data_IF_419689393417
#
_entry.id   IF_419689393417
#
_cell.length_a   1.000
_cell.length_b   1.000
_cell.length_c   1.000
_cell.angle_alpha   90.00
_cell.angle_beta   90.00
_cell.angle_gamma   90.00
#
_symmetry.space_group_name_H-M   'P 1'
#
loop_
_entity.id
_entity.type
_entity.pdbx_description
1 polymer ?
#
# COMPACT_ATOMS: atom_id res chain seq x y z
N UNK A 1 19.19 -21.30 29.37
CA UNK A 1 19.15 -20.68 28.16
C UNK A 1 17.23 -20.58 28.08
N UNK A 2 16.25 -19.19 28.08
CA UNK A 2 15.17 -19.36 27.81
C UNK A 2 15.11 -20.48 26.15
N UNK A 3 14.02 -20.93 26.33
CA UNK A 3 13.93 -21.13 24.63
C UNK A 3 13.26 -19.68 23.76
N UNK A 4 13.85 -19.52 22.55
CA UNK A 4 13.70 -18.08 21.98
C UNK A 4 12.05 -18.39 21.67
N UNK A 5 11.59 -19.44 21.76
CA UNK A 5 9.96 -19.65 21.34
C UNK A 5 9.15 -19.24 22.37
N UNK A 6 9.62 -19.48 23.39
CA UNK A 6 9.08 -19.34 25.02
C UNK A 6 9.25 -17.71 25.17
N UNK A 7 10.08 -17.10 24.71
CA UNK A 7 10.97 -15.46 24.98
C UNK A 7 9.68 -14.53 23.54
N UNK A 8 9.44 -15.20 22.74
CA UNK A 8 8.99 -14.58 21.75
C UNK A 8 6.95 -14.67 22.16
N UNK A 9 6.65 -15.82 22.61
CA UNK A 9 5.36 -15.90 23.07
C UNK A 9 5.17 -14.56 24.39
N UNK A 10 5.89 -14.16 25.50
CA UNK A 10 5.80 -13.58 26.03
C UNK A 10 6.44 -12.03 25.30
N UNK A 11 6.83 -11.84 25.13
CA UNK A 11 6.85 -10.65 24.01
C UNK A 11 5.54 -10.04 23.33
N UNK A 12 5.27 -11.26 22.57
CA UNK A 12 3.83 -10.97 21.68
C UNK A 12 2.81 -10.78 22.42
N UNK A 13 2.87 -11.46 23.98
CA UNK A 13 1.71 -11.10 24.95
C UNK A 13 2.10 -9.93 25.46
N UNK A 14 2.73 -9.31 25.93
CA UNK A 14 3.00 -7.98 26.66
C UNK A 14 2.23 -6.97 25.58
N UNK A 15 3.40 -7.17 24.20
CA UNK A 15 2.82 -5.91 23.01
C UNK A 15 1.74 -6.13 22.88
N UNK A 16 0.60 -7.41 22.87
CA UNK A 16 -1.20 -6.71 22.91
C UNK A 16 -1.59 -6.18 23.91
N UNK A 17 -1.15 -6.59 25.12
CA UNK A 17 -1.58 -5.96 26.09
C UNK A 17 -1.39 -4.35 26.24
N UNK A 18 0.11 -4.10 25.65
CA UNK A 18 0.50 -2.54 25.83
C UNK A 18 -0.69 -1.96 24.66
N UNK A 19 -1.01 -3.02 23.62
CA UNK A 19 -2.02 -2.07 22.58
C UNK A 19 -3.63 -2.02 22.95
N UNK A 20 -3.46 -2.74 23.49
CA UNK A 20 -4.71 -2.99 24.69
C UNK A 20 -5.18 -1.59 25.51
N UNK A 21 -3.87 -1.33 26.17
CA UNK A 21 -4.17 -0.18 27.17
C UNK A 21 -3.43 1.25 26.67
N UNK A 22 -2.90 1.07 25.24
CA UNK A 22 -2.64 1.93 24.35
C UNK A 22 -1.12 2.44 25.20
N UNK A 23 -0.40 1.98 25.59
CA UNK A 23 0.68 2.41 26.70
C UNK A 23 2.21 1.98 25.85
N UNK A 24 2.30 2.54 25.37
CA UNK A 24 4.12 1.37 24.67
C UNK A 24 5.15 1.55 25.18
N UNK A 25 5.01 2.54 26.22
CA UNK A 25 6.10 2.42 27.25
C UNK A 25 6.27 1.32 27.98
N UNK A 26 5.14 0.82 28.08
CA UNK A 26 4.73 -0.04 29.37
C UNK A 26 5.87 -1.43 28.65
N UNK A 27 5.35 -1.43 27.05
CA UNK A 27 6.14 -2.76 26.63
C UNK A 27 7.75 -2.58 26.37
N UNK A 28 7.74 -1.24 26.15
CA UNK A 28 9.43 -0.71 26.09
C UNK A 28 10.21 -0.93 27.67
N UNK A 29 10.20 -0.89 28.85
CA UNK A 29 10.76 -1.24 29.79
C UNK A 29 10.77 -2.68 30.06
N UNK A 30 9.48 -3.13 29.34
CA UNK A 30 9.38 -4.70 29.88
C UNK A 30 10.43 -5.30 28.82
N UNK A 31 10.19 -5.42 27.16
CA UNK A 31 11.26 -5.56 26.34
C UNK A 31 12.49 -5.46 26.88
N UNK A 32 12.98 -4.30 27.24
CA UNK A 32 14.57 -3.66 27.94
C UNK A 32 15.15 -5.03 28.77
N UNK A 33 13.83 -4.64 30.41
CA UNK A 33 13.98 -5.94 31.17
C UNK A 33 14.17 -7.55 30.75
N UNK A 34 13.54 -7.92 29.88
CA UNK A 34 13.67 -9.20 29.17
C UNK A 34 14.87 -9.14 28.41
N UNK A 35 15.15 -8.14 27.61
CA UNK A 35 15.93 -8.75 26.63
C UNK A 35 17.83 -7.89 26.82
N UNK A 36 17.88 -7.80 28.71
CA UNK A 36 19.27 -7.00 28.95
C UNK A 36 20.62 -7.16 28.69
N UNK A 37 20.50 -8.85 28.35
CA UNK A 37 21.40 -10.00 28.13
C UNK A 37 21.82 -9.57 26.57
N UNK A 38 21.03 -9.65 25.67
CA UNK A 38 20.60 -9.30 24.00
C UNK A 38 21.97 -7.77 23.68
N UNK A 39 22.31 -8.32 22.83
CA UNK A 39 23.26 -6.77 21.87
C UNK A 39 22.21 -5.95 20.95
N UNK A 40 22.54 -4.72 20.90
CA UNK A 40 21.54 -3.91 20.91
C UNK A 40 20.90 -3.86 19.64
N UNK A 41 21.63 -4.33 18.52
CA UNK A 41 21.69 -4.33 17.69
C UNK A 41 20.21 -5.42 16.86
N UNK A 42 20.10 -6.70 17.93
CA UNK A 42 19.71 -7.78 18.20
C UNK A 42 18.21 -7.78 19.16
N UNK A 43 18.50 -7.03 19.59
CA UNK A 43 17.05 -6.16 20.54
C UNK A 43 16.20 -5.21 19.85
N UNK A 44 16.94 -4.35 18.54
CA UNK A 44 16.26 -3.64 17.76
C UNK A 44 15.64 -4.82 16.90
N UNK A 45 15.81 -5.67 16.22
CA UNK A 45 15.57 -6.61 15.61
C UNK A 45 14.14 -7.41 15.93
N UNK A 46 15.05 -8.27 17.05
CA UNK A 46 13.71 -8.75 17.82
C UNK A 46 12.44 -7.75 17.90
N UNK A 47 12.48 -6.68 18.34
CA UNK A 47 11.13 -5.67 18.98
C UNK A 47 10.60 -5.27 17.26
N UNK A 48 11.40 -5.01 16.31
CA UNK A 48 11.00 -5.18 14.90
C UNK A 48 10.59 -6.27 14.32
N UNK A 49 10.46 -7.16 14.89
CA UNK A 49 9.57 -8.67 14.11
C UNK A 49 8.52 -8.71 15.13
N UNK A 50 8.48 -8.49 16.65
CA UNK A 50 7.54 -8.69 17.30
C UNK A 50 6.23 -7.62 16.79
N UNK A 51 6.67 -6.07 16.55
CA UNK A 51 5.54 -5.37 16.14
C UNK A 51 4.90 -5.90 14.83
N UNK A 52 5.66 -5.99 14.15
CA UNK A 52 5.28 -6.86 12.35
C UNK A 52 4.25 -8.41 12.70
N UNK A 53 4.66 -8.95 13.70
CA UNK A 53 3.87 -10.41 14.11
C UNK A 53 2.32 -10.25 14.58
N UNK A 54 2.79 -9.38 15.57
CA UNK A 54 1.27 -8.94 16.29
C UNK A 54 0.47 -8.04 15.60
N UNK A 55 1.10 -7.24 14.27
CA UNK A 55 0.58 -7.06 13.06
C UNK A 55 -0.20 -7.73 12.40
N UNK A 56 0.50 -8.45 11.59
CA UNK A 56 0.12 -9.46 11.23
C UNK A 56 -1.00 -10.47 11.47
N UNK A 57 -0.86 -10.53 12.86
CA UNK A 57 -2.09 -11.22 13.31
C UNK A 57 -2.99 -10.59 13.72
N UNK A 58 -3.19 -9.15 14.05
CA UNK A 58 -4.18 -8.63 13.83
C UNK A 58 -4.92 -7.90 12.67
N UNK A 59 -4.44 -8.27 11.64
CA UNK A 59 -4.70 -7.97 10.44
C UNK A 59 -5.59 -9.69 10.19
N UNK A 60 -4.96 -10.69 10.12
CA UNK A 60 -5.72 -11.89 10.15
C UNK A 60 -7.05 -12.19 10.70
N UNK A 61 -6.82 -11.91 11.97
CA UNK A 61 -8.09 -12.00 12.75
C UNK A 61 -9.32 -11.24 12.68
N UNK A 62 -9.11 -9.98 11.69
CA UNK A 62 -9.62 -9.20 11.59
C UNK A 62 -10.19 -7.65 12.35
N UNK A 63 -9.15 -7.66 13.18
CA UNK A 63 -9.35 -6.73 14.69
C UNK A 63 -9.57 -5.44 13.82
N UNK A 64 -10.00 -4.55 14.64
CA UNK A 64 -10.61 -3.27 14.71
C UNK A 64 -9.41 -2.39 14.42
N UNK A 65 -9.85 -1.43 13.66
CA UNK A 65 -8.76 -0.55 12.74
C UNK A 65 -8.06 0.80 13.81
N UNK A 66 -8.21 0.78 14.55
CA UNK A 66 -7.84 1.86 15.77
C UNK A 66 -6.84 0.52 16.46
N UNK A 67 -6.86 -0.51 16.66
CA UNK A 67 -5.50 -1.61 16.92
C UNK A 67 -4.56 -1.52 16.16
N UNK A 68 -4.94 -1.56 14.84
CA UNK A 68 -4.11 -1.20 13.95
C UNK A 68 -3.37 -0.14 13.76
N UNK A 69 -3.89 0.97 13.98
CA UNK A 69 -3.45 2.57 14.20
C UNK A 69 -2.56 2.74 15.23
N UNK A 70 -2.66 2.14 16.75
CA UNK A 70 -2.12 1.57 17.36
C UNK A 70 -0.58 1.06 17.06
N UNK A 71 -1.08 -0.29 16.68
CA UNK A 71 0.30 -0.83 16.18
C UNK A 71 1.43 0.15 15.66
N UNK A 72 0.75 0.75 14.54
CA UNK A 72 1.81 1.55 13.36
C UNK A 72 2.08 2.82 14.34
N UNK A 73 1.41 3.91 15.29
CA UNK A 73 1.54 4.75 15.85
C UNK A 73 2.60 4.16 17.22
N UNK A 74 2.91 2.73 17.57
CA UNK A 74 4.13 2.09 18.46
C UNK A 74 5.67 2.12 17.37
N UNK A 75 4.94 1.72 16.52
CA UNK A 75 6.24 1.22 15.22
C UNK A 75 7.01 2.67 15.20
N UNK A 76 6.19 3.53 15.28
CA UNK A 76 6.91 4.98 15.53
C UNK A 76 7.75 5.79 16.51
N UNK A 77 6.69 5.55 17.91
CA UNK A 77 7.78 5.73 18.84
C UNK A 77 8.59 4.56 19.36
N UNK A 78 8.74 3.53 18.81
CA UNK A 78 9.94 2.54 18.86
C UNK A 78 11.00 3.62 18.30
N UNK A 79 11.00 4.15 16.91
CA UNK A 79 11.73 4.48 16.08
C UNK A 79 12.41 5.56 16.55
N UNK A 80 11.75 6.62 16.98
CA UNK A 80 11.77 7.30 17.83
C UNK A 80 12.94 7.09 18.94
N UNK A 81 12.56 6.46 20.26
CA UNK A 81 13.21 5.84 21.27
C UNK A 81 14.64 4.91 21.29
N UNK A 82 14.97 4.96 19.25
CA UNK A 82 15.84 4.33 18.93
C UNK A 82 15.72 2.46 19.62
N UNK A 83 14.54 2.29 19.77
CA UNK A 83 14.27 0.85 20.02
C UNK A 83 13.93 0.07 18.66
N UNK A 84 13.89 0.33 17.69
CA UNK A 84 13.60 -0.17 16.41
C UNK A 84 14.71 0.58 15.20
N UNK A 85 15.18 -0.07 14.08
CA UNK A 85 15.65 0.83 12.76
C UNK A 85 14.22 2.07 12.43
N UNK A 86 14.64 3.20 12.15
CA UNK A 86 14.06 4.55 11.34
C UNK A 86 13.20 4.14 10.08
N UNK A 87 13.61 2.56 9.43
CA UNK A 87 12.72 2.47 8.52
C UNK A 87 11.92 1.45 9.09
N UNK A 88 11.41 0.67 10.38
CA UNK A 88 10.18 0.01 10.63
C UNK A 88 8.73 0.89 10.36
N UNK A 89 8.58 1.89 10.74
CA UNK A 89 7.35 2.17 10.62
C UNK A 89 6.56 2.33 8.99
N UNK A 90 7.84 2.23 7.94
CA UNK A 90 6.97 1.91 6.51
C UNK A 90 7.66 0.24 6.23
N UNK A 91 7.99 -0.67 7.11
CA UNK A 91 7.40 -1.81 6.58
C UNK A 91 6.50 -2.63 7.60
N UNK A 92 6.14 -1.64 8.56
CA UNK A 92 4.78 -1.76 9.07
C UNK A 92 3.88 -1.79 8.56
N UNK A 93 3.57 -0.25 7.88
CA UNK A 93 2.53 0.08 6.91
C UNK A 93 2.57 -0.44 5.42
N UNK A 94 3.60 -1.18 4.96
CA UNK A 94 3.99 -2.06 4.02
C UNK A 94 3.25 -3.07 3.96
N UNK A 95 3.44 -3.62 5.08
CA UNK A 95 2.74 -5.19 5.53
C UNK A 95 1.13 -5.28 5.33
N UNK A 96 1.01 -4.00 6.29
CA UNK A 96 -0.61 -3.73 6.39
C UNK A 96 -1.50 -3.98 4.76
N UNK A 97 -0.77 -2.45 3.93
CA UNK A 97 -0.75 -2.88 2.48
C UNK A 97 -0.97 -3.95 1.79
N UNK A 98 0.02 -4.44 1.81
CA UNK A 98 0.18 -6.28 0.72
C UNK A 98 -0.57 -6.96 1.63
N UNK A 99 -1.05 -6.80 2.74
CA UNK A 99 -2.21 -8.04 3.85
C UNK A 99 -3.49 -8.10 3.88
N UNK A 100 -3.91 -6.55 2.87
CA UNK A 100 -5.19 -6.45 3.31
C UNK A 100 -6.08 -5.98 1.73
N UNK A 101 -7.01 -5.66 1.64
CA UNK A 101 -7.95 -5.56 0.44
C UNK A 101 -7.79 -3.51 0.54
N UNK A 102 -8.22 -3.76 -1.53
CA UNK A 102 -7.52 -2.28 -1.49
C UNK A 102 -8.40 -1.49 -0.55
N UNK A 103 -9.99 -1.48 -0.20
CA UNK A 103 -10.96 -0.21 0.47
C UNK A 103 -10.47 -0.64 2.15
N UNK A 104 -9.35 -1.44 2.67
CA UNK A 104 -8.72 -1.41 3.83
C UNK A 104 -7.54 -0.42 3.48
N UNK A 105 -6.48 -0.67 2.79
CA UNK A 105 -5.56 0.02 2.33
C UNK A 105 -6.03 1.41 2.05
N UNK A 106 -7.18 2.60 1.66
CA UNK A 106 -7.61 3.40 1.94
C UNK A 106 -7.70 3.95 2.89
N UNK A 107 -8.49 3.12 3.86
CA UNK A 107 -8.31 3.52 5.31
C UNK A 107 -7.17 3.82 6.47
N UNK A 108 -6.07 2.86 5.83
CA UNK A 108 -4.89 2.76 6.14
C UNK A 108 -4.34 3.64 5.78
N UNK A 109 -4.10 4.30 4.68
CA UNK A 109 -3.36 5.30 3.95
C UNK A 109 -3.38 6.81 4.92
N UNK A 110 -4.37 6.86 5.51
CA UNK A 110 -5.56 8.03 6.27
C UNK A 110 -4.38 7.89 7.43
N UNK A 111 -3.51 6.83 7.92
CA UNK A 111 -2.55 7.06 9.61
C UNK A 111 -1.31 7.48 8.96
N UNK A 112 -0.64 7.25 7.46
CA UNK A 112 0.67 7.65 7.09
C UNK A 112 0.44 9.47 6.54
N UNK A 113 -1.19 9.61 6.05
CA UNK A 113 -1.18 11.22 5.90
C UNK A 113 -1.10 12.08 6.95
N UNK A 114 -2.19 11.61 7.80
CA UNK A 114 -2.10 12.22 9.16
C UNK A 114 -0.60 12.57 9.70
N UNK A 115 0.37 11.79 9.56
CA UNK A 115 1.52 11.86 10.16
C UNK A 115 2.95 12.13 9.06
N UNK A 116 2.26 12.55 7.95
CA UNK A 116 3.25 12.79 7.17
C UNK A 116 4.70 13.94 7.46
N UNK A 117 4.26 14.96 8.71
CA UNK A 117 5.17 16.03 8.77
C UNK A 117 6.21 14.97 10.14
N UNK A 118 5.95 13.89 9.87
CA UNK A 118 7.07 13.05 11.28
C UNK A 118 7.99 12.28 10.06
N UNK A 119 7.83 11.65 8.94
CA UNK A 119 8.13 11.32 7.74
C UNK A 119 9.18 11.68 7.23
N UNK A 120 9.04 13.33 7.61
CA UNK A 120 9.93 14.41 6.65
C UNK A 120 11.27 14.41 7.61
N UNK A 121 11.15 14.54 8.75
CA UNK A 121 12.20 14.33 9.78
C UNK A 121 13.02 13.68 9.53
N UNK A 122 14.42 14.24 8.95
CA UNK A 122 16.13 13.48 8.79
C UNK A 122 15.92 12.25 9.09
N UNK A 123 15.98 11.38 10.57
CA UNK A 123 15.65 10.32 11.61
C UNK A 123 14.69 9.01 10.26
N UNK A 124 13.71 9.80 9.48
CA UNK A 124 12.87 9.18 8.91
C UNK A 124 13.21 8.86 7.50
N UNK A 125 13.38 9.92 7.14
CA UNK A 125 13.64 10.30 5.68
C UNK A 125 14.26 9.55 5.05
N UNK A 126 15.43 9.47 5.24
CA UNK A 126 16.41 8.77 5.40
C UNK A 126 17.08 7.80 4.81
N UNK A 127 15.92 7.11 5.76
CA UNK A 127 15.90 5.45 5.84
C UNK A 127 14.39 5.04 5.45
N UNK A 128 13.40 5.85 5.41
CA UNK A 128 11.97 5.34 5.00
C UNK A 128 12.35 5.65 3.20
N UNK A 129 12.53 6.91 2.55
CA UNK A 129 12.09 7.18 1.45
C UNK A 129 11.87 5.78 0.15
N UNK A 130 12.79 5.11 0.17
CA UNK A 130 12.83 4.19 -0.54
C UNK A 130 11.93 2.64 -0.22
N UNK A 131 11.71 2.50 0.92
CA UNK A 131 10.67 1.52 1.24
C UNK A 131 9.22 2.16 0.72
N UNK A 132 9.08 3.76 1.25
CA UNK A 132 7.92 3.68 1.19
C UNK A 132 7.30 4.41 -0.12
N UNK A 133 8.29 4.93 -1.46
CA UNK A 133 8.34 4.83 -2.32
C UNK A 133 7.82 3.49 -3.25
N UNK A 134 8.33 2.80 -2.70
CA UNK A 134 8.16 1.32 -3.10
C UNK A 134 6.88 0.87 -2.92
N UNK A 135 6.16 1.16 -1.53
CA UNK A 135 5.23 0.43 -1.20
C UNK A 135 3.60 1.18 -1.71
N UNK A 136 4.22 2.52 -1.71
CA UNK A 136 3.39 3.69 -2.82
C UNK A 136 3.14 2.71 -3.90
N UNK A 137 4.03 3.12 -4.62
CA UNK A 137 4.49 2.06 -5.88
C UNK A 137 3.66 1.00 -6.29
N UNK A 138 3.64 0.26 -5.14
CA UNK A 138 2.98 -1.44 -5.38
C UNK A 138 1.43 -1.48 -5.34
N UNK A 139 0.98 -0.42 -4.46
CA UNK A 139 -0.11 -0.14 -3.82
C UNK A 139 -0.92 0.90 -5.47
N UNK A 140 -0.16 1.92 -5.79
CA UNK A 140 -0.75 2.25 -7.34
C UNK A 140 -1.24 1.05 -8.06
N UNK A 141 0.10 0.14 -8.66
CA UNK A 141 0.23 -0.56 -9.38
C UNK A 141 -1.44 -2.22 -9.05
N UNK A 142 -1.96 -2.06 -7.93
CA UNK A 142 -3.17 -2.60 -7.64
C UNK A 142 -4.31 -1.65 -7.72
N UNK A 143 -4.64 -0.69 -8.08
CA UNK A 143 -5.33 -0.22 -7.84
C UNK A 143 -6.19 0.02 -9.38
N UNK A 144 -7.20 0.32 -10.16
CA UNK A 144 -7.89 -0.02 -11.03
C UNK A 144 -7.63 1.36 -11.46
N UNK A 145 -7.24 2.01 -12.69
CA UNK A 145 -6.72 3.16 -13.63
C UNK A 145 -8.75 4.16 -14.22
N UNK A 146 -9.34 3.10 -14.00
CA UNK A 146 -10.74 4.37 -14.04
C UNK A 146 -11.80 4.09 -12.78
N UNK A 147 -12.06 2.98 -11.51
CA UNK A 147 -12.31 3.67 -10.60
C UNK A 147 -12.23 4.00 -9.20
N UNK A 148 -10.25 3.62 -9.26
CA UNK A 148 -9.73 4.50 -7.97
C UNK A 148 -9.47 5.69 -7.56
N UNK A 149 -9.63 6.50 -9.28
CA UNK A 149 -8.71 8.05 -8.99
C UNK A 149 -8.63 8.77 -8.38
N UNK A 150 -9.77 8.49 -7.07
CA UNK A 150 -9.41 9.51 -6.17
C UNK A 150 -8.64 9.40 -5.41
N UNK A 151 -8.69 7.89 -4.78
CA UNK A 151 -7.04 6.98 -3.80
C UNK A 151 -5.98 7.10 -4.45
N UNK A 152 -5.96 7.21 -6.25
CA UNK A 152 -4.61 7.34 -6.78
C UNK A 152 -4.28 8.76 -6.43
N UNK A 153 -5.20 9.60 -6.99
CA UNK A 153 -4.60 10.94 -6.81
C UNK A 153 -4.22 11.53 -4.75
N UNK A 154 -4.64 11.12 -3.92
CA UNK A 154 -4.23 10.70 -2.65
C UNK A 154 -2.97 10.37 -2.29
N UNK A 155 -2.92 9.13 -2.94
CA UNK A 155 -1.09 8.70 -2.81
C UNK A 155 -0.07 9.69 -3.50
N UNK A 156 -0.58 10.32 -5.01
CA UNK A 156 0.54 11.13 -5.64
C UNK A 156 0.92 12.15 -4.90
N UNK A 157 -0.21 12.77 -4.58
CA UNK A 157 -0.21 14.44 -3.54
C UNK A 157 0.82 14.19 -2.14
N UNK A 158 0.48 12.51 -1.62
CA UNK A 158 1.41 12.40 -0.30
C UNK A 158 2.37 12.03 -0.94
N UNK A 159 3.07 11.47 -1.40
CA UNK A 159 4.11 11.39 -2.54
C UNK A 159 5.33 12.93 -2.98
N UNK A 160 4.19 13.40 -3.59
CA UNK A 160 4.48 15.00 -3.75
C UNK A 160 4.99 15.86 -2.45
N UNK A 161 4.38 15.58 -1.65
CA UNK A 161 4.53 16.30 -0.24
C UNK A 161 5.73 15.72 0.78
N UNK A 162 5.80 14.96 0.29
CA UNK A 162 7.26 14.05 1.19
C UNK A 162 8.76 14.22 0.72
N UNK A 163 8.56 14.45 -0.58
CA UNK A 163 9.99 14.25 -1.58
C UNK A 163 10.15 15.60 -1.96
N UNK A 164 11.13 16.23 -1.68
CA UNK A 164 12.05 17.57 -2.13
C UNK A 164 11.79 17.48 -3.54
N UNK A 165 11.44 18.94 -3.97
CA UNK A 165 11.64 18.82 -5.41
C UNK A 165 12.73 18.64 -6.64
N UNK A 166 13.84 18.44 -5.28
CA UNK A 166 15.55 18.23 -6.07
C UNK A 166 15.65 16.78 -5.85
N UNK A 167 14.87 16.21 -5.12
CA UNK A 167 15.55 15.00 -4.99
C UNK A 167 14.84 14.04 -6.34
N UNK A 168 15.51 13.00 -6.75
CA UNK A 168 16.01 12.42 -7.61
C UNK A 168 14.52 11.59 -8.47
N UNK A 169 13.87 10.93 -7.38
CA UNK A 169 13.27 10.11 -7.40
C UNK A 169 11.21 10.67 -7.77
N UNK A 170 11.47 12.22 -7.45
CA UNK A 170 10.53 12.85 -8.02
C UNK A 170 10.37 13.23 -9.31
N UNK A 171 11.80 12.92 -10.12
CA UNK A 171 12.10 13.32 -11.37
C UNK A 171 11.88 12.11 -12.57
N UNK A 172 10.79 12.59 -13.61
CA UNK A 172 10.61 11.93 -14.49
C UNK A 172 12.26 11.93 -15.34
N UNK A 173 13.41 11.33 -15.23
CA UNK A 173 14.65 11.97 -15.98
C UNK A 173 14.41 10.93 -17.19
N UNK A 174 13.95 9.57 -17.23
CA UNK A 174 13.94 9.25 -18.89
C UNK A 174 13.19 10.12 -19.35
N UNK A 175 12.30 10.71 -19.26
CA UNK A 175 11.48 12.00 -20.03
C UNK A 175 10.02 10.76 -20.75
N UNK A 176 9.84 9.58 -21.02
CA UNK A 176 9.19 8.36 -21.34
C UNK A 176 7.39 9.00 -20.74
N UNK A 177 7.25 9.22 -22.05
CA UNK A 177 5.43 9.77 -21.63
C UNK A 177 4.55 8.10 -22.09
N UNK A 178 3.54 8.02 -21.18
CA UNK A 178 2.32 7.17 -20.61
C UNK A 178 1.57 7.64 -22.51
N UNK A 179 1.95 6.83 -23.60
CA UNK A 179 0.97 6.53 -24.81
C UNK A 179 0.00 6.13 -24.58
N UNK A 180 -0.17 4.55 -23.88
CA UNK A 180 -1.07 4.10 -24.32
C UNK A 180 -2.55 3.88 -23.60
N UNK A 181 -2.78 5.28 -22.98
CA UNK A 181 -4.33 5.67 -22.95
C UNK A 181 -4.70 6.96 -24.44
N UNK A 182 -5.33 5.19 -25.06
CA UNK A 182 -5.75 5.89 -26.35
C UNK A 182 -6.94 5.92 -26.14
N UNK A 183 -8.23 7.03 -25.81
CA UNK A 183 -9.55 7.26 -26.33
C UNK A 183 -10.16 6.30 -28.02
N UNK A 184 -10.61 5.04 -28.00
CA UNK A 184 -10.84 5.30 -29.34
C UNK A 184 -12.30 5.19 -28.88
N UNK A 185 -12.42 6.34 -30.13
CA UNK A 185 -13.94 6.89 -30.91
C UNK A 185 -14.38 6.42 -32.00
N UNK A 186 -15.63 5.75 -31.74
CA UNK A 186 -16.34 4.73 -32.54
C UNK A 186 -16.57 5.74 -34.29
N UNK A 187 -16.47 5.46 -35.00
CA UNK A 187 -15.95 5.33 -36.10
C UNK A 187 -17.36 5.64 -36.55
N UNK A 188 -18.30 6.19 -37.72
CA UNK A 188 -19.64 6.15 -37.65
C UNK A 188 -19.34 4.71 -38.68
N UNK A 189 -18.70 4.40 -38.89
CA UNK A 189 -18.63 3.02 -40.24
C UNK A 189 -18.56 1.85 -38.90
N UNK A 190 -18.41 1.61 -38.04
CA UNK A 190 -18.58 0.99 -36.68
C UNK A 190 -19.82 0.61 -36.20
N UNK A 191 -20.34 1.36 -36.72
CA UNK A 191 -22.33 1.90 -36.52
C UNK A 191 -22.78 1.40 -37.26
N UNK A 192 -22.63 0.71 -38.83
CA UNK A 192 -23.32 0.35 -39.78
C UNK A 192 -22.82 -0.82 -39.68
N UNK A 193 -22.05 -1.43 -39.24
CA UNK A 193 -21.47 -3.14 -39.52
C UNK A 193 -22.76 -3.78 -38.62
N UNK A 194 -22.99 -3.05 -37.70
CA UNK A 194 -24.30 -4.04 -36.65
C UNK A 194 -25.72 -4.16 -37.08
N UNK A 195 -25.91 -3.34 -38.33
CA UNK A 195 -26.99 -3.60 -38.59
C UNK A 195 -27.10 -3.78 -40.15
N UNK A 196 -26.29 -4.45 -40.39
CA UNK A 196 -26.44 -5.62 -41.66
C UNK A 196 -26.28 -6.42 -41.43
N UNK A 197 -26.35 -7.20 -40.43
CA UNK A 197 -26.19 -8.47 -39.55
C UNK A 197 -27.47 -9.35 -39.58
N UNK A 198 -28.45 -8.42 -39.72
CA UNK A 198 -29.73 -9.24 -39.32
C UNK A 198 -30.97 -9.30 -40.39
N UNK A 199 -29.86 -9.26 -41.63
CA UNK A 199 -30.69 -9.61 -42.44
C UNK A 199 -30.26 -10.49 -43.48
N UNK A 200 -30.06 -12.19 -43.10
CA UNK A 200 -29.82 -12.80 -44.65
C UNK A 200 -30.61 -13.89 -44.09
N UNK A 201 -32.10 -14.38 -44.04
CA UNK A 201 -32.55 -16.11 -43.75
C UNK A 201 -33.64 -15.55 -44.54
N UNK A 202 -33.99 -16.20 -45.87
CA UNK A 202 -35.28 -16.38 -46.34
C UNK A 202 -35.68 -15.88 -47.45
N UNK A 203 -34.64 -17.13 -48.81
CA UNK A 203 -35.61 -17.82 -49.51
C UNK A 203 -36.15 -16.67 -51.12
N UNK A 204 -35.60 -17.30 -52.64
CA UNK A 204 -36.12 -17.39 -54.09
C UNK A 204 -36.47 -16.36 -54.65
N UNK A 205 -35.79 -16.34 -55.44
CA UNK A 205 -36.12 -16.22 -57.46
C UNK A 205 -37.29 -14.99 -57.71
N UNK A 206 -36.76 -14.49 -58.63
CA UNK A 206 -37.76 -13.76 -59.59
C UNK A 206 -36.66 -12.98 -60.82
N UNK A 207 -35.98 -13.77 -61.86
CA UNK A 207 -35.18 -13.06 -63.08
C UNK A 207 -36.53 -12.51 -63.87
N UNK A 208 -36.41 -11.07 -64.22
CA UNK A 208 -36.46 -10.77 -65.31
C UNK A 208 -35.26 -9.89 -66.38
N UNK A 209 -34.47 -10.65 -67.59
CA UNK A 209 -33.92 -9.94 -67.97
C UNK A 209 -34.34 -9.01 -69.22
N UNK A 210 -33.87 -7.98 -69.59
CA UNK A 210 -34.41 -6.69 -70.58
C UNK A 210 -33.18 -6.29 -71.22
N UNK A 211 -32.84 -5.95 -72.52
CA UNK A 211 -31.51 -5.68 -73.01
C UNK A 211 -31.94 -4.02 -73.27
N UNK A 212 -30.69 -3.28 -73.26
CA UNK A 212 -30.36 -2.57 -74.51
C UNK A 212 -30.30 -1.21 -74.77
N UNK A 213 -29.17 -0.35 -74.75
CA UNK A 213 -29.06 0.69 -76.05
C UNK A 213 -29.98 1.66 -76.04
N UNK A 214 -29.66 3.04 -75.70
CA UNK A 214 -29.08 3.79 -76.38
C UNK A 214 -28.19 5.19 -75.72
#
# INVERSE_FOLDING_TARGET
MRSYRSLKAELSAKFKESVDKNNFNEFFKASKTLLSSWKENDFKNIVELTIREVLLDLIKTGANITFLERVFQFSIDAAIQDAVAGNAPVLVIGDMFESSTIAECEKYFSFVENRVEVFKKDIFFKACKNHLLRSCNDLLKRLSRSQNTVFCGRILMFLAHIFPLSERSGLNIISEFNLENTTAYSTNEDSFSDLVSEKSDGTEEGEISSQNQR
#
